data_IF_034351612065
#
_entry.id   IF_034351612065
#
_cell.length_a   1.000
_cell.length_b   1.000
_cell.length_c   1.000
_cell.angle_alpha   90.00
_cell.angle_beta   90.00
_cell.angle_gamma   90.00
#
_symmetry.space_group_name_H-M   'P 1'
#
loop_
_entity.id
_entity.type
_entity.pdbx_description
1 polymer ?
#
# COMPACT_ATOMS: atom_id res chain seq x y z
N UNK A 1 10.82 -0.79 16.37
CA UNK A 1 10.72 1.05 16.19
C UNK A 1 9.88 1.67 17.08
N UNK A 2 10.29 2.66 17.84
CA UNK A 2 9.15 3.44 18.87
C UNK A 2 9.12 4.34 18.66
N UNK A 3 7.66 4.75 18.50
CA UNK A 3 6.74 5.80 18.09
C UNK A 3 5.88 5.86 19.24
N UNK A 4 6.28 7.43 19.69
CA UNK A 4 4.60 7.87 20.49
C UNK A 4 3.20 7.08 19.91
N UNK A 5 2.73 6.49 20.30
CA UNK A 5 0.85 6.56 19.46
C UNK A 5 -0.12 7.17 20.40
N UNK A 6 -0.67 7.38 19.54
CA UNK A 6 -2.03 8.32 19.72
C UNK A 6 -2.49 8.20 20.77
N UNK A 7 -3.28 6.57 21.03
CA UNK A 7 -3.73 6.00 22.28
C UNK A 7 -2.91 6.22 23.64
N UNK A 8 -2.04 6.16 23.58
CA UNK A 8 -0.81 6.60 24.61
C UNK A 8 -1.32 7.90 25.66
N UNK A 9 -1.51 9.18 24.86
CA UNK A 9 -1.74 10.68 24.79
C UNK A 9 -2.96 10.90 25.49
N UNK A 10 -2.96 11.83 26.54
CA UNK A 10 -4.21 12.82 27.20
C UNK A 10 -4.57 13.25 25.94
N UNK A 11 -6.01 13.80 24.93
CA UNK A 11 -6.23 14.44 24.31
C UNK A 11 -7.19 15.14 24.34
N UNK A 12 -7.31 15.48 26.02
CA UNK A 12 -8.89 16.47 26.13
C UNK A 12 -8.79 17.40 26.40
N UNK A 13 -9.30 18.22 25.51
CA UNK A 13 -9.18 20.12 25.38
C UNK A 13 -8.41 20.62 24.73
N UNK A 14 -7.63 19.57 23.69
CA UNK A 14 -5.84 19.61 23.11
C UNK A 14 -6.64 19.87 21.56
N UNK A 15 -6.03 21.15 20.43
CA UNK A 15 -6.01 20.88 19.34
C UNK A 15 -5.16 19.39 18.89
N UNK A 16 -5.77 19.16 17.71
CA UNK A 16 -5.13 17.54 17.43
C UNK A 16 -5.75 17.62 15.79
N UNK A 17 -4.43 17.97 15.43
CA UNK A 17 -3.89 17.51 13.74
C UNK A 17 -4.01 16.18 13.54
N UNK A 18 -4.55 15.91 12.46
CA UNK A 18 -4.46 14.59 12.05
C UNK A 18 -4.44 14.90 10.46
N UNK A 19 -3.33 14.00 10.19
CA UNK A 19 -2.96 13.69 8.66
C UNK A 19 -3.38 12.36 8.29
N UNK A 20 -4.35 12.30 7.36
CA UNK A 20 -4.89 10.53 6.91
C UNK A 20 -5.14 10.69 5.52
N UNK A 21 -5.14 9.03 4.96
CA UNK A 21 -5.22 8.94 3.73
C UNK A 21 -6.62 8.76 3.07
N UNK A 22 -6.94 10.39 2.86
CA UNK A 22 -8.72 10.56 2.43
C UNK A 22 -8.39 10.60 1.06
N UNK A 23 -7.80 10.12 0.02
CA UNK A 23 -7.46 10.18 -1.19
C UNK A 23 -8.13 8.99 -1.79
N UNK A 24 -9.62 9.46 -2.01
CA UNK A 24 -10.83 8.34 -2.80
C UNK A 24 -11.12 9.20 -3.86
N UNK A 25 -11.62 7.60 -4.57
CA UNK A 25 -11.81 8.42 -5.82
C UNK A 25 -12.81 9.06 -5.62
N UNK A 26 -13.13 10.37 -6.61
CA UNK A 26 -14.77 11.12 -6.87
C UNK A 26 -14.96 11.18 -8.01
N UNK A 27 -16.11 11.24 -8.29
CA UNK A 27 -17.21 11.35 -9.65
C UNK A 27 -18.11 12.23 -9.28
N UNK A 28 -18.49 13.39 -9.79
CA UNK A 28 -19.28 13.96 -9.57
C UNK A 28 -19.60 14.81 -8.34
N UNK A 29 -18.87 15.21 -7.87
CA UNK A 29 -18.66 15.88 -6.59
C UNK A 29 -19.48 14.62 -5.53
N UNK A 30 -19.48 13.56 -5.47
CA UNK A 30 -19.09 12.61 -4.15
C UNK A 30 -18.31 11.85 -4.75
N UNK A 31 -18.01 10.99 -3.61
CA UNK A 31 -17.21 9.76 -2.92
C UNK A 31 -17.81 8.73 -3.44
N UNK A 32 -16.67 7.43 -4.80
CA UNK A 32 -17.27 6.55 -5.03
C UNK A 32 -17.00 5.23 -4.63
N UNK A 33 -15.99 5.59 -3.66
CA UNK A 33 -15.45 4.21 -2.75
C UNK A 33 -14.73 5.28 -1.40
N UNK A 34 -15.18 4.51 -0.31
CA UNK A 34 -15.17 4.98 0.73
C UNK A 34 -14.36 4.36 2.06
N UNK A 35 -13.53 3.42 1.00
CA UNK A 35 -12.72 2.37 2.12
C UNK A 35 -11.51 2.77 2.99
N UNK A 36 -10.63 4.17 2.43
CA UNK A 36 -9.83 5.04 2.87
C UNK A 36 -10.57 5.64 4.13
N UNK A 37 -11.91 6.30 4.32
CA UNK A 37 -12.44 6.95 4.79
C UNK A 37 -13.01 6.23 6.45
N UNK A 38 -13.72 4.98 5.71
CA UNK A 38 -13.99 4.01 7.11
C UNK A 38 -12.53 3.76 7.73
N UNK A 39 -11.15 3.26 7.16
CA UNK A 39 -10.46 2.85 8.15
C UNK A 39 -9.88 4.40 8.58
N UNK A 40 -9.79 5.47 8.16
CA UNK A 40 -9.80 6.84 8.88
C UNK A 40 -10.24 6.74 10.07
N UNK A 41 -11.95 7.09 10.14
CA UNK A 41 -12.78 7.03 11.11
C UNK A 41 -12.67 6.26 12.36
N UNK A 42 -12.52 5.39 12.46
CA UNK A 42 -11.84 5.15 14.40
C UNK A 42 -10.65 5.99 14.74
N UNK A 43 -9.61 6.62 14.19
CA UNK A 43 -8.95 7.56 14.44
C UNK A 43 -9.35 9.03 14.98
N UNK A 44 -10.42 9.72 13.93
CA UNK A 44 -10.69 10.88 13.95
C UNK A 44 -12.09 10.39 15.30
N UNK A 45 -12.83 9.55 15.27
CA UNK A 45 -13.59 9.20 16.68
C UNK A 45 -12.66 9.44 17.84
N UNK A 46 -11.69 8.32 18.07
CA UNK A 46 -10.99 7.95 19.26
C UNK A 46 -10.30 10.09 19.59
N UNK A 47 -10.59 11.00 18.99
CA UNK A 47 -9.73 11.92 19.25
C UNK A 47 -10.92 12.63 19.75
N UNK A 48 -11.85 12.24 19.24
CA UNK A 48 -13.52 13.36 19.32
C UNK A 48 -14.04 13.11 20.82
N UNK A 49 -13.60 11.65 20.75
CA UNK A 49 -14.44 10.80 22.32
C UNK A 49 -13.67 10.92 23.50
N UNK A 50 -12.45 11.88 23.48
CA UNK A 50 -11.44 12.42 24.43
C UNK A 50 -12.03 13.86 24.50
N UNK A 51 -12.95 14.42 23.80
CA UNK A 51 -12.96 15.67 24.03
C UNK A 51 -11.67 16.49 23.22
N UNK A 52 -11.02 16.29 22.40
CA UNK A 52 -9.82 16.92 21.38
C UNK A 52 -10.81 17.71 20.47
N UNK A 53 -10.30 18.73 20.60
CA UNK A 53 -10.22 19.96 19.29
C UNK A 53 -9.86 19.41 17.99
N UNK A 54 -10.77 18.54 16.90
CA UNK A 54 -10.00 17.98 15.98
C UNK A 54 -9.86 18.75 14.68
N UNK A 55 -8.71 18.53 14.02
CA UNK A 55 -8.21 19.32 12.68
C UNK A 55 -8.13 17.64 11.93
N UNK A 56 -8.51 17.10 10.79
CA UNK A 56 -8.29 16.17 9.97
C UNK A 56 -7.93 16.86 8.03
N UNK A 57 -7.18 16.26 7.47
CA UNK A 57 -6.69 16.62 6.59
C UNK A 57 -6.09 15.81 5.55
N UNK A 58 -5.74 16.16 4.85
CA UNK A 58 -5.65 14.94 3.60
C UNK A 58 -4.74 15.53 2.09
N UNK A 59 -4.36 14.92 1.57
CA UNK A 59 -4.44 14.93 -0.24
C UNK A 59 -5.11 14.59 -0.86
N UNK A 60 -5.59 15.19 -1.93
CA UNK A 60 -6.87 14.22 -2.75
C UNK A 60 -5.81 15.09 -4.37
N UNK A 61 -6.04 13.60 -4.85
CA UNK A 61 -5.61 13.89 -6.78
C UNK A 61 -4.38 14.44 -6.75
N UNK A 62 -3.83 14.93 -7.59
CA UNK A 62 -2.70 15.78 -8.03
C UNK A 62 -2.73 17.11 -8.05
N UNK A 63 -2.87 17.85 -7.51
CA UNK A 63 -3.40 19.30 -8.30
C UNK A 63 -2.24 20.32 -8.18
N UNK A 64 -2.02 21.47 -8.84
CA UNK A 64 -1.00 22.40 -8.95
C UNK A 64 -0.90 23.24 -7.34
N UNK A 65 0.30 23.14 -7.50
CA UNK A 65 0.26 24.12 -5.42
C UNK A 65 0.70 25.54 -5.78
N UNK A 66 -0.74 26.08 -4.80
CA UNK A 66 -0.65 27.53 -5.09
C UNK A 66 -2.13 27.72 -6.15
N UNK A 67 -2.96 27.17 -6.34
CA UNK A 67 -4.12 26.61 -7.73
C UNK A 67 -5.11 26.09 -7.11
N UNK A 68 -6.24 26.99 -6.40
CA UNK A 68 -7.34 25.76 -6.27
C UNK A 68 -8.00 25.35 -6.93
N UNK A 69 -8.51 24.09 -7.11
CA UNK A 69 -9.21 23.64 -8.13
C UNK A 69 -10.48 22.87 -7.55
N UNK A 70 -11.75 23.26 -7.57
CA UNK A 70 -12.95 22.63 -7.16
C UNK A 70 -12.78 20.49 -7.07
N UNK A 71 -12.23 20.35 -7.92
CA UNK A 71 -12.25 18.77 -8.51
C UNK A 71 -11.68 17.66 -7.41
N UNK A 72 -10.64 18.63 -6.86
CA UNK A 72 -10.15 18.46 -6.26
C UNK A 72 -9.94 18.26 -4.52
N UNK A 73 -10.84 19.30 -4.36
CA UNK A 73 -11.62 19.88 -3.03
C UNK A 73 -11.39 18.56 -1.65
N UNK A 74 -11.03 18.46 -0.98
CA UNK A 74 -11.67 17.71 0.17
C UNK A 74 -13.44 17.63 0.38
N UNK A 75 -14.10 19.23 -0.32
CA UNK A 75 -15.41 19.27 0.26
C UNK A 75 -16.82 17.74 -0.46
N UNK A 76 -16.12 16.98 -1.24
CA UNK A 76 -16.87 15.29 -1.50
C UNK A 76 -17.08 14.75 0.22
N UNK A 77 -15.00 14.70 0.87
CA UNK A 77 -14.80 13.81 1.76
C UNK A 77 -15.63 14.55 3.30
N UNK A 78 -15.89 16.17 3.02
CA UNK A 78 -16.71 16.44 4.44
C UNK A 78 -18.32 16.26 4.25
N UNK A 79 -19.21 15.70 2.96
CA UNK A 79 -19.90 15.90 3.12
C UNK A 79 -20.25 14.37 3.07
N UNK A 80 -19.51 13.32 3.32
CA UNK A 80 -19.52 11.71 3.28
C UNK A 80 -19.65 12.15 4.90
N UNK A 81 -18.49 12.78 5.80
CA UNK A 81 -17.80 12.54 6.99
C UNK A 81 -18.99 13.21 7.58
N UNK A 82 -20.23 14.48 7.31
CA UNK A 82 -21.06 14.43 7.66
C UNK A 82 -22.72 14.01 7.73
N UNK A 83 -22.57 13.41 7.12
CA UNK A 83 -23.46 11.86 6.74
C UNK A 83 -23.37 10.57 8.14
N UNK A 84 -22.43 10.51 8.61
CA UNK A 84 -21.63 9.10 9.40
C UNK A 84 -20.97 9.40 10.54
N UNK A 85 -20.58 10.69 10.88
CA UNK A 85 -20.16 10.96 12.54
C UNK A 85 -21.60 12.14 12.75
N UNK A 86 -21.87 11.70 13.78
CA UNK A 86 -22.49 12.77 14.72
C UNK A 86 -22.37 14.45 15.29
N UNK A 87 -21.09 14.12 15.07
CA UNK A 87 -20.42 15.53 15.10
C UNK A 87 -20.47 16.67 14.14
N UNK A 88 -20.42 17.96 14.75
CA UNK A 88 -20.73 18.61 13.26
C UNK A 88 -19.26 18.74 12.82
N UNK A 89 -19.50 18.56 11.44
CA UNK A 89 -18.12 18.69 10.44
C UNK A 89 -18.30 20.05 9.70
N UNK A 90 -16.93 20.29 9.40
CA UNK A 90 -17.13 21.88 8.62
C UNK A 90 -15.56 21.77 7.74
N UNK A 91 -15.47 22.05 6.18
CA UNK A 91 -14.10 22.65 6.12
C UNK A 91 -13.83 24.10 6.23
N UNK A 92 -12.72 23.63 6.03
CA UNK A 92 -11.95 25.08 6.34
C UNK A 92 -10.91 25.38 5.03
N UNK A 93 -10.92 26.26 4.34
CA UNK A 93 -10.34 26.53 2.85
C UNK A 93 -9.35 27.24 3.54
N UNK A 94 -9.30 28.43 4.06
CA UNK A 94 -7.85 29.25 4.85
C UNK A 94 -7.76 29.22 6.36
N UNK A 95 -6.39 28.64 6.53
CA UNK A 95 -6.22 27.85 7.83
C UNK A 95 -5.22 28.08 8.44
N UNK A 96 -4.00 28.55 7.43
CA UNK A 96 -2.64 28.05 7.63
C UNK A 96 -2.40 29.30 8.58
N UNK A 97 -3.19 30.43 8.87
CA UNK A 97 -3.01 31.78 9.26
C UNK A 97 -4.02 30.91 11.06
N UNK A 98 -4.33 30.29 10.86
CA UNK A 98 -5.10 30.15 12.36
C UNK A 98 -6.52 29.36 11.69
N UNK A 99 -7.48 28.62 12.78
CA UNK A 99 -8.84 28.15 12.58
C UNK A 99 -9.20 27.75 13.80
N UNK A 100 -10.20 28.42 14.20
CA UNK A 100 -10.90 28.05 15.82
C UNK A 100 -11.82 26.52 15.49
N UNK A 101 -11.50 26.20 16.60
CA UNK A 101 -12.26 24.10 16.15
C UNK A 101 -12.74 24.40 17.92
N UNK A 102 -14.08 24.45 17.81
CA UNK A 102 -14.98 24.28 19.13
C UNK A 102 -14.44 22.64 19.75
N UNK A 103 -14.62 22.27 20.80
CA UNK A 103 -14.65 21.22 21.51
C UNK A 103 -15.76 20.02 20.75
N UNK A 104 -15.41 19.37 20.72
CA UNK A 104 -16.28 17.70 19.99
C UNK A 104 -16.87 18.07 18.33
N UNK A 105 -16.20 19.02 17.82
CA UNK A 105 -16.18 19.53 16.33
C UNK A 105 -15.03 18.75 15.43
N UNK A 106 -15.25 18.76 14.07
CA UNK A 106 -14.41 18.37 13.29
C UNK A 106 -14.28 18.78 12.04
N UNK A 107 -13.14 19.62 12.45
CA UNK A 107 -12.82 20.58 10.92
C UNK A 107 -11.80 19.65 10.25
N UNK A 108 -12.56 20.27 8.56
CA UNK A 108 -11.31 19.11 7.26
C UNK A 108 -10.37 20.39 7.16
N UNK A 109 -9.57 20.25 7.11
CA UNK A 109 -8.43 21.56 6.47
C UNK A 109 -8.55 21.36 5.02
N UNK A 110 -8.45 22.23 4.23
CA UNK A 110 -8.84 21.83 2.41
C UNK A 110 -8.10 20.97 2.21
N UNK A 111 -7.27 20.46 1.06
CA UNK A 111 -6.37 19.82 0.28
C UNK A 111 -5.08 20.33 0.27
N UNK A 112 -4.09 19.87 1.33
CA UNK A 112 -2.73 20.15 1.52
C UNK A 112 -1.70 20.44 0.48
N UNK A 113 -2.34 19.82 -0.82
CA UNK A 113 -1.51 19.77 -2.25
C UNK A 113 -2.05 21.27 -2.58
N UNK A 114 -2.61 21.88 -2.37
CA UNK A 114 -3.21 23.09 -2.80
C UNK A 114 -2.35 24.02 -2.12
N UNK A 115 -1.39 24.17 -0.76
CA UNK A 115 -0.11 25.08 -0.33
C UNK A 115 0.88 24.46 -0.76
N UNK A 116 1.42 26.20 -1.46
CA UNK A 116 2.68 26.25 -1.74
C UNK A 116 3.65 25.87 -0.72
N UNK A 117 4.46 25.16 -1.41
CA UNK A 117 5.73 24.30 -0.68
C UNK A 117 5.82 22.72 0.29
N UNK A 118 4.35 22.26 -0.31
CA UNK A 118 3.91 21.20 0.69
C UNK A 118 4.60 20.21 0.05
N UNK A 119 4.82 20.06 -1.64
CA UNK A 119 5.48 18.59 -1.91
C UNK A 119 7.50 18.44 -1.94
N UNK A 120 8.06 20.07 -1.26
CA UNK A 120 9.10 20.58 -1.16
C UNK A 120 9.35 20.05 0.14
N UNK A 121 8.48 19.92 1.54
CA UNK A 121 8.60 20.13 2.85
C UNK A 121 9.33 21.20 3.46
N UNK A 122 8.85 22.43 2.86
CA UNK A 122 9.05 23.58 3.54
C UNK A 122 8.62 24.06 4.64
N UNK A 123 9.80 24.33 5.35
CA UNK A 123 9.71 24.52 6.98
C UNK A 123 8.83 26.11 6.80
N UNK A 124 8.65 26.43 6.08
CA UNK A 124 7.57 27.68 6.51
C UNK A 124 6.21 27.49 6.58
N UNK A 125 5.75 26.29 5.52
CA UNK A 125 4.55 26.16 5.54
C UNK A 125 4.62 24.79 6.91
N UNK A 126 5.30 23.80 7.00
CA UNK A 126 5.66 22.97 8.44
C UNK A 126 5.26 23.95 9.52
N UNK A 127 5.80 24.95 10.07
CA UNK A 127 5.69 25.57 11.25
C UNK A 127 4.50 26.11 11.22
N UNK A 128 3.91 26.51 10.11
CA UNK A 128 2.38 27.21 10.00
C UNK A 128 1.44 26.08 10.52
N UNK A 129 1.69 24.69 9.94
CA UNK A 129 0.82 23.48 10.10
C UNK A 129 1.03 23.15 11.91
N UNK A 130 2.20 23.01 12.16
CA UNK A 130 2.70 22.89 13.60
C UNK A 130 1.81 23.50 14.77
N UNK A 131 1.80 25.04 14.11
CA UNK A 131 1.18 26.04 15.10
C UNK A 131 -0.48 26.08 14.80
N UNK A 132 -0.94 25.46 14.32
CA UNK A 132 -2.71 24.55 14.14
C UNK A 132 -2.53 23.26 15.42
N UNK A 133 -1.76 23.07 16.28
CA UNK A 133 -1.47 21.82 16.69
C UNK A 133 -1.23 21.76 18.52
N UNK A 134 -1.44 21.07 19.72
CA UNK A 134 -0.98 20.98 20.26
C UNK A 134 -0.28 19.10 20.39
N UNK A 135 -0.93 18.76 19.46
CA UNK A 135 -0.94 17.46 18.89
C UNK A 135 -0.80 16.57 17.40
N UNK A 136 0.38 16.75 16.55
CA UNK A 136 0.05 15.97 15.48
C UNK A 136 0.38 14.52 15.27
N UNK A 137 -0.98 14.22 14.23
CA UNK A 137 -0.65 12.86 14.35
C UNK A 137 -0.74 11.81 12.89
N UNK A 138 -0.18 11.32 12.70
CA UNK A 138 0.32 10.82 11.62
C UNK A 138 -0.06 9.56 10.96
N UNK A 139 -1.27 9.58 10.29
CA UNK A 139 -2.26 8.17 10.23
C UNK A 139 -2.38 7.94 8.62
N UNK A 140 -1.67 8.58 7.88
CA UNK A 140 -1.91 8.09 6.58
C UNK A 140 -0.10 7.35 6.12
N UNK A 141 -0.13 6.52 6.12
CA UNK A 141 1.24 5.26 5.98
C UNK A 141 1.37 5.54 4.25
N UNK A 142 0.55 4.95 3.38
CA UNK A 142 0.69 5.37 2.13
C UNK A 142 0.86 7.01 1.76
N UNK A 143 1.65 7.95 2.18
CA UNK A 143 2.14 8.91 2.10
C UNK A 143 3.64 8.75 3.17
N UNK A 144 3.56 7.75 3.78
CA UNK A 144 4.77 7.84 5.05
C UNK A 144 6.60 8.18 4.31
N UNK A 145 6.58 7.91 2.88
CA UNK A 145 7.21 7.80 2.01
C UNK A 145 8.21 8.83 1.72
N UNK A 146 7.64 9.71 1.66
CA UNK A 146 6.95 10.94 1.77
C UNK A 146 7.47 11.96 2.38
N UNK A 147 8.52 12.95 2.43
CA UNK A 147 8.77 14.38 2.85
C UNK A 147 7.97 15.12 2.70
N UNK A 148 6.88 15.64 2.67
CA UNK A 148 6.45 16.95 2.67
C UNK A 148 5.85 17.35 3.78
N UNK A 149 5.25 18.70 3.95
CA UNK A 149 5.14 19.60 4.75
C UNK A 149 4.14 19.27 5.96
N UNK A 150 3.03 18.73 5.25
CA UNK A 150 2.16 17.88 6.01
C UNK A 150 2.31 16.30 6.49
N UNK A 151 3.12 15.61 6.03
CA UNK A 151 3.65 14.51 6.15
C UNK A 151 4.78 14.02 7.42
N UNK A 152 5.49 15.14 7.30
CA UNK A 152 7.04 14.95 7.63
C UNK A 152 7.50 16.27 8.38
N UNK A 153 7.18 17.33 7.96
CA UNK A 153 7.77 19.04 8.28
C UNK A 153 7.43 19.48 9.60
N UNK A 154 5.75 18.94 9.59
CA UNK A 154 4.91 19.28 10.93
C UNK A 154 5.21 18.69 11.62
N UNK A 155 5.72 17.79 12.14
CA UNK A 155 5.96 16.60 13.02
C UNK A 155 7.11 17.06 13.36
N UNK A 156 8.21 18.10 13.08
CA UNK A 156 9.53 18.36 13.41
C UNK A 156 8.73 19.38 14.29
N UNK A 157 8.54 20.49 13.84
CA UNK A 157 7.66 21.18 14.51
C UNK A 157 7.01 21.17 16.03
N UNK A 158 5.81 20.29 15.31
CA UNK A 158 4.53 20.36 16.65
C UNK A 158 4.71 19.67 18.17
N UNK A 159 4.36 20.56 19.19
CA UNK A 159 4.92 20.09 20.11
C UNK A 159 4.86 18.59 20.75
N UNK A 160 3.68 17.68 20.40
CA UNK A 160 4.00 16.46 20.19
C UNK A 160 4.10 15.81 18.75
N UNK A 161 4.24 14.63 18.50
CA UNK A 161 4.15 14.29 17.31
C UNK A 161 4.13 12.73 17.57
N UNK A 162 3.42 11.99 16.54
CA UNK A 162 2.50 10.89 17.12
C UNK A 162 2.18 10.25 16.31
N UNK A 163 2.14 8.80 16.00
CA UNK A 163 1.62 7.78 14.89
C UNK A 163 0.13 7.66 15.65
N UNK A 164 -0.54 7.75 14.03
CA UNK A 164 -2.07 7.00 14.59
C UNK A 164 -2.44 5.31 14.55
N UNK A 165 -3.43 5.17 14.92
CA UNK A 165 -4.10 3.71 14.69
C UNK A 165 -3.85 2.98 13.22
N UNK A 166 -4.01 3.81 12.69
CA UNK A 166 -3.63 2.84 10.98
C UNK A 166 -2.31 3.23 10.86
N UNK A 167 -1.23 4.31 11.15
CA UNK A 167 0.18 3.89 10.46
C UNK A 167 0.34 2.78 11.51
N UNK A 168 0.42 2.61 13.09
CA UNK A 168 0.56 1.77 14.07
C UNK A 168 -0.08 0.52 13.22
N UNK A 169 -0.73 0.22 13.70
CA UNK A 169 -1.18 -0.88 12.73
C UNK A 169 -0.34 -1.30 11.85
N UNK A 170 0.15 -0.94 10.58
CA UNK A 170 0.74 -0.91 9.48
C UNK A 170 2.02 -1.39 9.86
N UNK A 171 2.35 -0.52 10.48
CA UNK A 171 4.16 -0.74 11.11
C UNK A 171 4.45 -2.06 11.71
N UNK A 172 3.55 -2.27 13.04
CA UNK A 172 2.97 -3.61 13.41
C UNK A 172 3.23 -4.44 12.64
N UNK A 173 2.56 -4.87 11.92
CA UNK A 173 2.01 -5.77 10.22
C UNK A 173 3.24 -5.69 9.69
N UNK A 174 3.96 -4.69 9.15
CA UNK A 174 5.35 -4.93 8.33
C UNK A 174 6.25 -5.76 9.30
N UNK A 175 6.44 -5.07 10.48
CA UNK A 175 7.19 -5.57 11.38
C UNK A 175 7.26 -7.31 12.23
N UNK A 176 5.73 -7.74 11.93
CA UNK A 176 5.89 -9.09 12.33
C UNK A 176 6.25 -9.59 10.89
N UNK A 177 5.53 -9.46 9.60
CA UNK A 177 6.27 -10.23 8.21
C UNK A 177 7.79 -10.08 8.09
N UNK A 178 8.31 -8.92 8.56
CA UNK A 178 10.00 -8.68 7.81
C UNK A 178 10.90 -9.04 8.61
N UNK A 179 10.66 -8.65 10.43
CA UNK A 179 11.70 -8.38 10.96
C UNK A 179 12.16 -10.22 11.79
N UNK A 180 11.06 -10.39 12.16
CA UNK A 180 10.66 -11.63 12.67
C UNK A 180 9.95 -13.03 12.06
N UNK A 181 9.43 -12.94 11.03
CA UNK A 181 8.30 -13.88 10.77
C UNK A 181 8.37 -15.09 11.01
N UNK A 182 7.31 -15.86 11.07
CA UNK A 182 7.05 -16.76 11.62
C UNK A 182 7.11 -18.20 10.09
N UNK A 183 8.46 -19.18 11.07
CA UNK A 183 8.61 -19.41 9.57
C UNK A 183 8.63 -21.08 9.42
N UNK A 184 7.66 -21.34 8.06
CA UNK A 184 8.48 -20.96 7.06
C UNK A 184 8.13 -19.88 5.85
N UNK A 185 8.43 -18.80 5.78
CA UNK A 185 7.92 -17.18 5.14
C UNK A 185 8.02 -17.64 3.71
N UNK A 186 6.80 -17.36 3.12
CA UNK A 186 6.35 -17.11 1.75
C UNK A 186 6.31 -16.08 1.11
N UNK A 187 7.25 -15.45 0.16
CA UNK A 187 6.61 -13.90 -0.54
C UNK A 187 6.37 -14.47 -2.22
N UNK A 188 5.21 -13.65 -2.28
CA UNK A 188 5.11 -13.83 -3.77
C UNK A 188 4.86 -12.07 -3.93
N UNK A 189 5.64 -12.35 -5.66
CA UNK A 189 6.03 -11.18 -5.93
C UNK A 189 5.80 -11.35 -7.28
N UNK A 190 4.29 -10.28 -7.98
CA UNK A 190 4.35 -10.54 -8.83
C UNK A 190 3.99 -9.01 -10.06
N UNK A 191 4.54 -8.63 -11.03
CA UNK A 191 4.31 -7.73 -12.10
C UNK A 191 5.00 -7.73 -12.99
N UNK A 192 4.65 -7.17 -14.01
CA UNK A 192 5.23 -6.77 -15.79
C UNK A 192 6.71 -6.48 -15.96
N UNK A 193 7.20 -5.89 -14.65
CA UNK A 193 9.23 -5.83 -14.95
C UNK A 193 9.68 -6.12 -13.77
N UNK A 194 10.79 -6.97 -13.97
CA UNK A 194 11.84 -7.17 -12.87
C UNK A 194 12.56 -5.74 -12.72
N UNK A 195 13.02 -4.90 -13.55
CA UNK A 195 13.29 -3.60 -13.38
C UNK A 195 12.98 -2.67 -12.15
N UNK A 196 11.23 -2.86 -11.80
CA UNK A 196 10.49 -2.08 -10.96
C UNK A 196 10.43 -2.50 -9.88
N UNK A 197 10.97 -4.00 -9.73
CA UNK A 197 10.72 -4.59 -8.50
C UNK A 197 11.76 -5.01 -7.93
N UNK A 198 13.06 -4.97 -8.42
CA UNK A 198 14.55 -5.59 -8.08
C UNK A 198 14.89 -5.10 -6.91
N UNK A 199 15.15 -3.96 -6.32
CA UNK A 199 15.05 -3.96 -4.81
C UNK A 199 14.12 -4.94 -4.01
N UNK A 200 12.83 -4.92 -4.47
CA UNK A 200 12.13 -5.93 -3.75
C UNK A 200 12.05 -6.89 -3.22
N UNK A 201 12.55 -7.69 -4.92
CA UNK A 201 12.95 -9.13 -5.03
C UNK A 201 14.36 -9.13 -4.12
N UNK A 202 15.61 -8.54 -4.25
CA UNK A 202 16.65 -8.60 -3.65
C UNK A 202 16.54 -8.40 -1.87
N UNK A 203 15.71 -7.33 -1.56
CA UNK A 203 15.05 -7.56 0.16
C UNK A 203 14.47 -8.75 0.19
N UNK A 204 13.59 -9.23 -0.24
CA UNK A 204 12.58 -10.36 0.03
C UNK A 204 13.35 -11.56 0.32
N UNK A 205 14.44 -11.90 -1.14
CA UNK A 205 15.29 -12.90 -0.47
C UNK A 205 16.13 -13.12 -0.13
N UNK A 206 16.54 -12.47 0.91
CA UNK A 206 17.60 -12.24 2.31
C UNK A 206 16.24 -12.71 3.63
N UNK A 207 15.24 -12.37 3.36
CA UNK A 207 14.18 -12.43 4.41
C UNK A 207 13.70 -13.87 4.15
N UNK A 208 12.49 -14.01 3.05
CA UNK A 208 11.34 -15.18 3.29
C UNK A 208 12.39 -16.25 3.04
N UNK A 209 12.08 -17.58 3.14
CA UNK A 209 12.56 -18.65 3.11
C UNK A 209 12.08 -19.77 1.67
N UNK A 210 11.27 -18.68 0.38
CA UNK A 210 11.00 -18.68 -0.58
C UNK A 210 10.54 -17.74 -1.29
N UNK A 211 10.58 -17.51 -2.75
CA UNK A 211 10.15 -16.29 -2.84
C UNK A 211 9.29 -16.99 -3.99
N UNK A 212 8.10 -16.28 -4.57
CA UNK A 212 7.15 -16.88 -5.64
C UNK A 212 7.62 -15.52 -6.75
N UNK A 213 7.49 -15.69 -7.88
CA UNK A 213 7.81 -14.72 -8.93
C UNK A 213 6.46 -15.11 -9.66
N UNK A 214 5.80 -13.77 -10.19
CA UNK A 214 4.61 -13.86 -10.99
C UNK A 214 4.67 -12.70 -12.23
N UNK A 215 3.68 -13.35 -13.40
CA UNK A 215 3.65 -12.22 -14.36
C UNK A 215 4.97 -11.64 -15.00
N UNK A 216 5.01 -10.92 -15.97
CA UNK A 216 6.20 -10.54 -16.43
C UNK A 216 7.59 -10.88 -15.55
N UNK A 217 7.57 -10.36 -13.93
CA UNK A 217 8.66 -11.05 -13.70
C UNK A 217 8.73 -12.46 -13.62
N UNK A 218 7.69 -13.57 -13.40
CA UNK A 218 8.11 -15.08 -13.71
C UNK A 218 8.75 -15.17 -15.49
N UNK A 219 7.71 -14.62 -16.16
CA UNK A 219 8.67 -14.80 -17.32
C UNK A 219 10.03 -14.37 -17.83
N UNK A 220 10.86 -13.31 -17.29
CA UNK A 220 12.65 -12.94 -16.80
C UNK A 220 12.79 -14.32 -16.17
N UNK A 221 12.27 -14.95 -15.72
CA UNK A 221 13.04 -16.34 -14.82
C UNK A 221 12.67 -17.22 -15.82
N UNK A 222 11.69 -17.61 -16.78
CA UNK A 222 11.71 -18.76 -17.16
C UNK A 222 12.60 -18.46 -18.80
N UNK A 223 12.82 -17.34 -18.92
CA UNK A 223 13.61 -16.92 -20.21
C UNK A 223 15.16 -16.97 -20.08
N UNK A 224 15.44 -17.69 -18.42
CA UNK A 224 16.89 -17.81 -18.13
C UNK A 224 17.11 -19.85 -18.73
N UNK A 225 16.35 -20.56 -18.98
CA UNK A 225 16.58 -21.47 -19.63
C UNK A 225 15.60 -22.23 -20.88
N UNK A 226 14.33 -21.15 -20.84
CA UNK A 226 13.27 -21.67 -22.33
C UNK A 226 13.48 -20.42 -23.00
N UNK A 227 12.79 -20.60 -24.36
CA UNK A 227 12.15 -19.31 -25.26
C UNK A 227 10.81 -19.09 -24.32
N UNK A 228 10.84 -17.50 -24.22
CA UNK A 228 9.33 -17.30 -23.94
C UNK A 228 8.54 -16.74 -25.07
N UNK A 229 9.17 -16.97 -26.72
CA UNK A 229 7.89 -16.11 -27.60
C UNK A 229 7.79 -14.98 -27.61
N UNK A 230 6.92 -14.27 -27.72
CA UNK A 230 6.13 -12.90 -27.45
C UNK A 230 5.87 -12.46 -26.20
N UNK A 231 5.99 -13.31 -24.79
CA UNK A 231 6.06 -12.76 -23.30
C UNK A 231 6.37 -11.80 -23.15
N UNK A 232 5.54 -10.89 -22.29
CA UNK A 232 6.43 -9.61 -21.96
C UNK A 232 7.60 -9.89 -20.93
N UNK A 233 8.55 -9.67 -20.83
CA UNK A 233 10.15 -10.40 -20.13
C UNK A 233 11.30 -8.94 -20.30
N UNK A 234 11.94 -8.91 -19.30
CA UNK A 234 13.39 -8.18 -19.90
C UNK A 234 14.37 -8.84 -20.13
N UNK A 235 14.79 -8.74 -20.83
CA UNK A 235 16.33 -9.73 -21.62
C UNK A 235 17.49 -9.39 -20.79
N UNK A 236 17.38 -7.83 -20.32
CA UNK A 236 18.53 -7.03 -19.77
C UNK A 236 18.95 -7.32 -18.16
N UNK A 237 17.62 -7.66 -17.80
CA UNK A 237 17.78 -8.70 -16.91
C UNK A 237 17.82 -10.21 -16.03
N UNK A 238 17.76 -10.66 -17.01
CA UNK A 238 17.89 -12.15 -17.40
C UNK A 238 19.43 -12.68 -16.96
N UNK A 239 20.21 -12.08 -16.56
CA UNK A 239 21.37 -12.69 -15.89
C UNK A 239 21.28 -12.11 -14.39
N UNK A 240 20.52 -10.79 -13.83
CA UNK A 240 20.13 -10.86 -12.55
C UNK A 240 19.26 -11.70 -11.79
N UNK A 241 18.19 -12.05 -12.78
CA UNK A 241 17.68 -13.23 -12.31
C UNK A 241 17.94 -14.60 -12.22
N UNK A 242 18.38 -14.44 -12.90
CA UNK A 242 19.47 -16.19 -13.04
C UNK A 242 20.31 -15.97 -11.55
N UNK A 243 21.17 -14.88 -11.27
CA UNK A 243 21.86 -14.94 -9.67
C UNK A 243 20.94 -15.31 -8.81
N UNK A 244 20.09 -14.68 -8.68
CA UNK A 244 19.09 -14.57 -7.93
C UNK A 244 18.12 -15.81 -8.11
N UNK A 245 17.88 -16.91 -8.78
CA UNK A 245 17.36 -17.76 -8.71
C UNK A 245 18.24 -18.74 -8.33
N UNK A 246 19.51 -18.82 -8.77
CA UNK A 246 20.72 -19.96 -8.15
C UNK A 246 20.94 -19.86 -6.96
N UNK A 247 21.13 -18.44 -6.33
CA UNK A 247 21.47 -18.61 -5.28
C UNK A 247 20.44 -18.78 -3.97
N UNK A 248 19.14 -18.27 -4.71
CA UNK A 248 18.23 -18.42 -2.78
C UNK A 248 17.46 -19.18 -3.71
N UNK A 249 17.06 -20.55 -4.54
CA UNK A 249 16.44 -21.31 -5.16
C UNK A 249 15.05 -20.63 -5.47
N UNK A 250 14.95 -19.54 -6.34
CA UNK A 250 13.65 -19.13 -6.50
C UNK A 250 12.86 -20.24 -7.20
N UNK A 251 11.74 -20.78 -7.00
CA UNK A 251 11.04 -21.66 -8.03
C UNK A 251 10.44 -20.55 -9.25
N UNK A 252 10.92 -21.62 -10.42
CA UNK A 252 10.31 -20.94 -11.87
C UNK A 252 9.37 -21.80 -11.86
N UNK A 253 8.44 -21.08 -13.40
CA UNK A 253 7.28 -22.46 -13.60
C UNK A 253 7.50 -23.32 -14.26
N UNK A 254 6.85 -24.49 -14.18
CA UNK A 254 7.33 -25.50 -15.04
C UNK A 254 6.13 -25.91 -16.07
N UNK A 255 5.18 -25.40 -15.55
CA UNK A 255 4.23 -24.88 -16.95
C UNK A 255 3.08 -23.62 -16.99
N UNK A 256 2.64 -23.60 -18.34
CA UNK A 256 2.20 -21.94 -17.94
C UNK A 256 0.66 -21.84 -19.13
N UNK A 257 0.24 -21.29 -19.32
CA UNK A 257 -1.10 -20.92 -19.86
C UNK A 257 -0.55 -19.76 -20.85
N UNK A 258 -0.47 -20.27 -22.09
CA UNK A 258 -0.46 -19.60 -23.47
C UNK A 258 -1.46 -18.93 -24.05
N UNK A 259 -1.32 -17.44 -24.84
CA UNK A 259 -1.97 -17.65 -26.11
C UNK A 259 -1.45 -16.90 -27.20
N UNK A 260 -2.19 -16.14 -28.53
CA UNK A 260 -1.24 -15.82 -29.31
C UNK A 260 -1.89 -13.85 -29.46
N UNK A 261 -2.12 -13.83 -28.77
CA UNK A 261 -3.04 -12.56 -28.84
C UNK A 261 -3.41 -11.82 -27.25
N UNK A 262 -2.82 -10.18 -27.25
CA UNK A 262 -3.24 -10.13 -25.99
C UNK A 262 -5.01 -9.15 -25.45
N UNK A 263 -5.55 -10.34 -25.43
CA UNK A 263 -7.23 -9.87 -25.42
C UNK A 263 -7.64 -10.86 -23.95
N UNK A 264 -9.37 -9.88 -23.99
CA UNK A 264 -9.85 -10.95 -23.12
C UNK A 264 -10.60 -12.09 -23.72
N UNK A 265 -10.83 -11.84 -24.63
CA UNK A 265 -11.34 -13.15 -25.49
C UNK A 265 -10.22 -13.86 -25.97
N UNK A 266 -8.76 -14.12 -25.84
CA UNK A 266 -7.76 -14.66 -26.00
C UNK A 266 -7.93 -16.08 -25.20
N UNK A 267 -8.18 -17.77 -26.34
CA UNK A 267 -8.24 -18.71 -25.66
C UNK A 267 -7.31 -19.14 -25.00
N UNK A 268 -6.29 -19.32 -23.90
CA UNK A 268 -5.62 -20.44 -22.75
C UNK A 268 -5.67 -21.61 -23.33
N UNK A 269 -3.95 -21.73 -24.29
CA UNK A 269 -3.77 -23.18 -24.42
C UNK A 269 -2.58 -23.16 -23.29
N UNK A 270 -2.94 -24.12 -22.13
CA UNK A 270 -1.74 -25.18 -21.30
C UNK A 270 -0.68 -25.79 -21.78
N UNK A 271 0.48 -25.72 -21.32
CA UNK A 271 1.70 -25.83 -22.09
C UNK A 271 2.97 -26.01 -21.14
N UNK A 272 3.83 -27.09 -21.18
CA UNK A 272 4.98 -26.55 -20.65
C UNK A 272 5.95 -25.16 -20.97
N UNK A 273 6.58 -24.96 -20.19
CA UNK A 273 7.79 -24.01 -20.16
C UNK A 273 8.85 -23.97 -21.48
N UNK A 274 9.20 -25.41 -21.80
CA UNK A 274 10.23 -25.69 -23.07
C UNK A 274 9.42 -26.02 -24.06
N UNK A 275 7.70 -25.86 -24.30
CA UNK A 275 6.84 -25.95 -25.21
C UNK A 275 6.72 -24.29 -25.83
N UNK A 276 6.52 -23.70 -25.71
CA UNK A 276 6.69 -22.09 -25.79
C UNK A 276 7.15 -21.69 -26.99
N UNK A 277 5.56 -21.83 -28.32
CA UNK A 277 6.35 -21.11 -29.73
C UNK A 277 6.78 -19.53 -29.54
N UNK A 278 7.15 -19.01 -30.79
CA UNK A 278 7.64 -17.79 -31.11
C UNK A 278 6.48 -16.78 -31.49
N UNK A 279 5.34 -17.66 -31.62
CA UNK A 279 4.19 -16.77 -31.73
C UNK A 279 3.36 -16.64 -30.57
N UNK A 280 3.47 -17.23 -29.44
CA UNK A 280 2.71 -17.12 -28.39
C UNK A 280 3.03 -16.17 -27.09
N UNK A 281 2.27 -15.41 -26.33
CA UNK A 281 2.72 -15.25 -25.07
C UNK A 281 2.55 -15.54 -23.58
N UNK A 282 3.04 -16.37 -22.67
CA UNK A 282 2.49 -16.76 -21.48
C UNK A 282 1.95 -15.65 -20.02
N UNK A 283 0.26 -15.33 -20.05
CA UNK A 283 0.02 -14.89 -19.54
C UNK A 283 -0.46 -15.32 -17.87
N UNK A 284 -0.56 -16.95 -17.72
CA UNK A 284 -0.88 -17.17 -16.33
C UNK A 284 -0.21 -18.17 -15.83
N UNK A 285 -0.11 -18.93 -15.09
CA UNK A 285 0.83 -20.33 -14.80
C UNK A 285 -0.67 -21.06 -14.98
N UNK A 286 0.83 -22.55 -15.40
CA UNK A 286 -0.41 -23.84 -15.30
C UNK A 286 -0.18 -24.08 -13.98
N UNK A 287 -1.13 -25.54 -14.44
CA UNK A 287 -1.96 -26.02 -12.92
C UNK A 287 -1.07 -26.48 -12.38
N UNK A 288 -0.07 -26.84 -12.57
CA UNK A 288 1.34 -27.78 -12.59
C UNK A 288 1.84 -26.77 -11.49
N UNK A 289 2.27 -25.89 -12.02
CA UNK A 289 2.80 -24.98 -11.59
C UNK A 289 2.19 -24.24 -10.11
N UNK A 290 1.09 -23.71 -10.48
CA UNK A 290 -0.65 -23.04 -9.44
C UNK A 290 -0.26 -24.08 -8.19
N UNK A 291 -0.49 -25.09 -8.35
CA UNK A 291 -0.34 -26.23 -7.10
C UNK A 291 1.02 -26.64 -6.41
N UNK A 292 1.76 -26.50 -7.08
CA UNK A 292 2.83 -26.56 -6.56
C UNK A 292 3.27 -25.56 -6.03
N UNK A 293 2.66 -23.79 -5.77
CA UNK A 293 2.96 -22.88 -5.52
C UNK A 293 2.18 -22.89 -4.28
N UNK A 294 0.76 -23.08 -4.35
CA UNK A 294 -0.39 -23.64 -3.73
C UNK A 294 -0.10 -24.18 -2.44
N UNK A 295 0.88 -25.23 -2.62
CA UNK A 295 1.09 -26.21 -1.16
C UNK A 295 2.38 -25.35 -0.60
N UNK A 296 3.43 -25.00 -1.12
CA UNK A 296 4.30 -24.07 -0.24
C UNK A 296 3.54 -22.64 0.79
N UNK A 297 2.33 -21.96 0.06
CA UNK A 297 1.46 -21.44 0.74
C UNK A 297 1.16 -21.68 2.04
N UNK A 298 0.81 -23.16 1.98
CA UNK A 298 -0.25 -24.04 2.44
C UNK A 298 1.10 -24.11 4.04
N UNK A 299 2.45 -24.73 4.05
CA UNK A 299 2.77 -24.83 4.77
C UNK A 299 3.65 -23.47 5.09
N UNK A 300 3.51 -22.27 5.00
CA UNK A 300 3.64 -21.06 5.09
C UNK A 300 3.41 -21.03 6.77
N UNK A 301 3.92 -19.91 7.70
CA UNK A 301 3.62 -19.09 8.97
C UNK A 301 3.53 -17.95 8.79
N UNK A 302 4.19 -17.13 7.54
CA UNK A 302 3.96 -16.11 7.23
C UNK A 302 3.58 -15.74 5.65
N UNK A 303 3.08 -15.25 4.60
CA UNK A 303 3.39 -14.70 3.77
C UNK A 303 3.57 -13.22 3.66
N UNK A 304 3.64 -12.75 2.80
CA UNK A 304 3.82 -11.35 2.00
C UNK A 304 3.66 -11.51 0.21
N UNK A 305 2.50 -11.12 0.16
CA UNK A 305 1.26 -10.90 -0.97
C UNK A 305 2.12 -9.75 -2.01
N UNK A 306 2.50 -9.79 -2.88
CA UNK A 306 2.68 -8.29 -3.72
C UNK A 306 2.62 -8.41 -5.32
N UNK A 307 1.04 -8.61 -5.76
CA UNK A 307 1.00 -9.08 -7.39
C UNK A 307 0.21 -10.17 -7.92
N UNK A 308 -0.01 -10.54 -8.74
CA UNK A 308 -1.04 -11.64 -9.18
C UNK A 308 0.45 -12.40 -10.17
N UNK A 309 0.12 -13.53 -10.26
CA UNK A 309 1.02 -14.45 -11.25
C UNK A 309 0.59 -14.57 -12.86
N UNK A 310 -0.46 -13.82 -13.14
CA UNK A 310 -0.96 -13.91 -13.97
C UNK A 310 -2.20 -12.73 -14.35
N UNK A 311 -2.47 -12.34 -15.69
CA UNK A 311 -3.35 -11.83 -16.36
C UNK A 311 -4.87 -12.08 -15.83
N UNK A 312 -4.96 -11.43 -14.25
CA UNK A 312 -6.31 -12.08 -14.14
C UNK A 312 -7.54 -11.57 -14.14
N UNK A 313 -7.49 -10.04 -14.81
CA UNK A 313 -8.21 -9.39 -15.70
C UNK A 313 -8.85 -10.34 -16.37
N UNK A 314 -8.45 -11.40 -17.20
CA UNK A 314 -8.88 -11.72 -18.17
C UNK A 314 -9.13 -13.16 -17.84
N UNK A 315 -10.60 -14.08 -18.11
CA UNK A 315 -11.06 -15.25 -17.93
C UNK A 315 -10.21 -16.20 -17.61
N UNK A 316 -9.81 -16.28 -19.02
CA UNK A 316 -9.01 -17.75 -19.41
C UNK A 316 -7.24 -17.62 -18.96
N UNK A 317 -7.27 -16.55 -18.24
CA UNK A 317 -6.07 -16.51 -17.21
C UNK A 317 -5.93 -15.91 -15.82
N UNK A 318 -6.99 -16.10 -15.46
CA UNK A 318 -7.30 -16.10 -14.01
C UNK A 318 -6.85 -17.29 -12.87
N UNK A 319 -6.79 -18.35 -13.71
CA UNK A 319 -6.51 -19.63 -12.76
C UNK A 319 -5.24 -19.28 -12.19
N UNK A 320 -4.25 -18.88 -12.19
CA UNK A 320 -3.30 -19.58 -11.71
C UNK A 320 -2.91 -18.40 -9.95
N UNK A 321 -3.43 -17.19 -10.24
CA UNK A 321 -3.74 -16.35 -9.43
C UNK A 321 -5.00 -16.63 -8.58
N UNK A 322 -6.27 -17.37 -9.07
CA UNK A 322 -7.16 -17.79 -8.22
C UNK A 322 -6.41 -19.12 -7.29
N UNK A 323 -5.56 -19.64 -7.78
CA UNK A 323 -5.48 -20.92 -6.66
C UNK A 323 -4.65 -20.41 -5.77
N UNK A 324 -3.57 -19.52 -6.46
CA UNK A 324 -2.46 -18.72 -5.44
C UNK A 324 -3.09 -17.92 -4.42
N UNK A 325 -4.70 -17.26 -4.59
CA UNK A 325 -5.43 -16.22 -3.76
C UNK A 325 -6.11 -17.24 -2.60
N UNK A 326 -6.74 -18.21 -3.00
CA UNK A 326 -7.44 -19.22 -2.05
C UNK A 326 -6.42 -20.34 -1.50
N UNK A 327 -5.41 -20.06 -1.39
CA UNK A 327 -4.46 -21.01 -0.76
C UNK A 327 -3.72 -20.15 0.39
N UNK A 328 -3.50 -18.62 -0.13
CA UNK A 328 -3.13 -17.71 0.76
C UNK A 328 -4.31 -17.25 2.25
N UNK A 329 -5.45 -17.64 1.08
CA UNK A 329 -6.63 -17.68 2.02
C UNK A 329 -7.33 -18.89 3.34
N UNK A 330 -6.90 -19.58 2.32
CA UNK A 330 -6.79 -21.29 3.32
C UNK A 330 -5.31 -21.38 4.49
N UNK A 331 -4.74 -20.50 4.33
CA UNK A 331 -3.10 -21.32 5.16
C UNK A 331 -3.19 -20.62 6.41
N UNK A 332 -2.76 -21.20 7.40
CA UNK A 332 -2.89 -20.35 8.71
C UNK A 332 -1.82 -19.37 9.02
N UNK A 333 -1.57 -19.06 7.96
CA UNK A 333 -0.71 -18.14 8.02
C UNK A 333 -0.66 -16.72 8.36
N UNK A 334 0.18 -15.93 9.26
CA UNK A 334 -0.05 -14.64 9.05
C UNK A 334 0.41 -13.87 7.52
N UNK A 335 -0.97 -13.22 7.03
CA UNK A 335 -0.55 -13.04 5.51
C UNK A 335 -0.85 -11.26 5.75
N UNK A 336 0.36 -10.72 4.86
CA UNK A 336 -0.17 -9.29 4.50
C UNK A 336 0.09 -9.46 3.04
N UNK A 337 -1.12 -8.73 2.90
CA UNK A 337 -1.14 -8.55 1.11
C UNK A 337 -1.09 -6.59 1.00
N UNK A 338 -0.24 -6.27 -0.20
CA UNK A 338 -0.04 -5.25 -0.47
C UNK A 338 0.22 -4.65 -1.91
N UNK A 339 -0.40 -3.57 -2.41
CA UNK A 339 0.05 -3.03 -3.99
C UNK A 339 -1.83 -3.51 -5.06
N UNK A 340 -2.02 -2.30 -5.52
CA UNK A 340 -3.11 -2.17 -6.15
C UNK A 340 -3.66 -3.05 -6.68
N UNK A 341 -3.06 -4.37 -7.85
CA UNK A 341 -3.04 -5.48 -8.41
C UNK A 341 -3.49 -6.54 -7.27
N UNK A 342 -2.87 -6.76 -6.30
CA UNK A 342 -3.28 -7.68 -4.80
C UNK A 342 -4.60 -7.69 -4.72
N UNK A 343 -4.39 -6.37 -3.95
CA UNK A 343 -6.16 -5.58 -3.33
C UNK A 343 -7.42 -5.47 -4.71
N UNK A 344 -6.89 -5.61 -6.36
CA UNK A 344 -8.11 -6.02 -6.95
C UNK A 344 -8.49 -7.52 -7.23
N UNK A 345 -7.43 -8.12 -6.90
CA UNK A 345 -7.61 -9.65 -6.75
C UNK A 345 -8.56 -10.46 -5.48
N UNK A 346 -7.85 -9.78 -4.39
CA UNK A 346 -8.25 -10.38 -3.18
C UNK A 346 -10.66 -9.62 -3.12
N UNK A 347 -10.12 -8.73 -3.69
CA UNK A 347 -11.51 -7.83 -4.35
C UNK A 347 -12.08 -9.51 -4.88
N UNK A 348 -11.22 -9.61 -6.20
CA UNK A 348 -12.64 -10.24 -6.82
C UNK A 348 -12.40 -11.84 -7.13
N UNK A 349 -11.73 -12.80 -6.00
CA UNK A 349 -12.14 -13.66 -5.09
C UNK A 349 -12.83 -13.98 -4.15
N UNK A 350 -13.08 -12.59 -3.28
CA UNK A 350 -14.15 -12.36 -2.24
C UNK A 350 -13.04 -13.32 -1.22
N UNK A 351 -11.93 -12.86 -0.72
CA UNK A 351 -11.18 -13.29 0.53
C UNK A 351 -10.62 -12.10 1.18
N UNK A 352 -11.19 -11.08 1.42
CA UNK A 352 -10.64 -9.94 2.38
C UNK A 352 -10.79 -10.41 3.82
N UNK A 353 -11.63 -11.07 3.86
CA UNK A 353 -12.18 -11.52 5.33
C UNK A 353 -10.95 -12.62 5.74
N UNK A 354 -10.21 -13.12 5.06
CA UNK A 354 -9.24 -14.15 5.29
C UNK A 354 -7.58 -14.06 5.00
N UNK A 355 -7.61 -12.20 5.09
CA UNK A 355 -6.03 -11.86 4.72
C UNK A 355 -6.15 -11.39 6.22
N UNK A 356 -5.13 -11.21 6.98
CA UNK A 356 -4.61 -11.39 8.29
C UNK A 356 -4.40 -9.43 7.91
N UNK A 357 -3.76 -8.95 6.97
CA UNK A 357 -3.23 -7.60 7.43
C UNK A 357 -3.62 -7.40 5.40
N UNK A 358 -4.28 -6.15 4.95
CA UNK A 358 -4.26 -5.37 4.24
C UNK A 358 -3.95 -3.93 3.67
N UNK A 359 -2.57 -3.96 3.34
CA UNK A 359 -1.90 -2.59 3.23
C UNK A 359 -2.54 -1.71 2.19
N UNK A 360 -3.04 -0.85 2.53
CA UNK A 360 -3.38 0.52 0.87
C UNK A 360 -2.43 1.13 0.88
N UNK A 361 -1.17 1.08 1.34
CA UNK A 361 0.22 1.90 1.13
C UNK A 361 0.77 2.03 0.07
N UNK A 362 0.25 1.36 -0.95
CA UNK A 362 0.93 1.41 -2.10
C UNK A 362 2.59 1.48 -2.54
N UNK A 363 3.21 2.49 -2.90
CA UNK A 363 4.32 2.48 -2.55
C UNK A 363 5.20 2.78 -1.56
N UNK A 364 4.53 3.11 -0.27
CA UNK A 364 5.12 3.31 0.98
C UNK A 364 5.43 1.52 1.61
N UNK A 365 4.69 0.88 1.03
CA UNK A 365 4.44 -0.75 1.11
C UNK A 365 5.88 -1.11 0.64
N UNK A 366 6.03 -0.96 -0.50
CA UNK A 366 7.15 -1.10 -1.54
C UNK A 366 8.70 -0.65 -1.01
N UNK A 367 8.06 0.31 -1.04
CA UNK A 367 10.06 1.43 -0.10
C UNK A 367 10.30 0.64 1.19
N UNK A 368 9.02 0.10 2.35
CA UNK A 368 9.15 -0.23 3.91
C UNK A 368 9.50 -1.55 3.67
N UNK A 369 9.61 -2.00 2.38
CA UNK A 369 9.50 -3.93 1.99
C UNK A 369 11.04 -3.97 1.61
N UNK A 370 11.44 -2.70 0.50
CA UNK A 370 12.65 -2.64 0.13
C UNK A 370 14.20 -2.35 1.23
N UNK A 371 13.19 -2.15 2.84
CA UNK A 371 14.24 -1.46 3.73
C UNK A 371 14.53 -0.12 3.79
N UNK A 372 14.40 0.57 2.68
CA UNK A 372 13.91 2.05 2.92
C UNK A 372 13.66 2.95 4.01
N UNK A 373 13.68 3.58 4.46
CA UNK A 373 13.82 4.27 5.50
C UNK A 373 12.88 5.69 5.07
N UNK A 374 11.46 5.38 5.88
CA UNK A 374 10.08 6.15 5.18
C UNK A 374 10.11 7.78 5.94
N UNK A 375 10.38 8.76 5.56
CA UNK A 375 10.91 9.74 6.64
C UNK A 375 9.92 10.24 7.44
N UNK A 376 8.57 9.84 6.92
CA UNK A 376 7.07 9.97 8.47
C UNK A 376 7.81 9.45 9.36
N UNK A 377 8.29 8.13 9.31
CA UNK A 377 8.26 7.14 10.31
C UNK A 377 9.83 7.26 11.35
N UNK A 378 10.79 7.69 10.08
CA UNK A 378 11.95 8.34 10.69
C UNK A 378 11.73 10.02 11.82
N UNK A 379 10.83 10.45 11.35
CA UNK A 379 10.73 11.68 11.68
C UNK A 379 9.79 11.54 13.48
N UNK A 380 8.75 10.57 13.46
CA UNK A 380 8.21 9.86 14.70
C UNK A 380 8.81 9.27 15.41
N UNK A 381 10.06 8.36 15.24
CA UNK A 381 10.82 7.77 15.81
C UNK A 381 11.76 9.02 16.64
N UNK A 382 12.42 9.72 15.25
CA UNK A 382 13.58 10.86 16.53
C UNK A 382 12.93 11.73 17.95
N UNK A 383 11.34 12.09 17.16
CA UNK A 383 10.41 12.77 18.48
C UNK A 383 10.28 12.11 19.29
N UNK A 384 10.18 10.76 19.48
CA UNK A 384 10.19 9.96 20.42
C UNK A 384 10.87 9.43 21.48
N UNK A 385 12.28 10.17 20.93
CA UNK A 385 13.85 10.15 21.13
C UNK A 385 13.61 10.89 22.73
N UNK A 386 13.39 12.27 22.12
CA UNK A 386 13.04 13.31 23.38
C UNK A 386 12.51 13.70 23.71
#
# INVERSE_FOLDING_TARGET
>A
MSVINMSDLDLAGKRVLIRSDLNVPVKDGKVTSDARIRASLPTIEAALKQGARVMVTSHLGRPTEGEYNEEFSLLPVVNYLKEHLKNPVRLAKDYLEGVDVAEGELVVLENVRFNKGEKKDDETLSKKYAALCDVYVMDAFGTAHRAQASTHGVGKFAPVACAGPLLSAELEALGKALKSPARPMVAVVGGSKVSTKFDVLNSLVKIADTVIVGGGIANTFVAIDNNVGKSLYEPDFVDAARKLRDEFKIPVPTDSRVGTEFSETAPATLKKVSEVNDDEEIMDFGDETALAMAKLLKEAKTILWNGPVGVFEFPNFRKGTEIVARAIADSEAFSIAGGGDTLAAIDLFGIEDKISYISTGGGAFLEFVEGKALPAVVMLEERAKQ
#
